data_IF_624739915819
#
_entry.id   IF_624739915819
#
_cell.length_a   1.000
_cell.length_b   1.000
_cell.length_c   1.000
_cell.angle_alpha   90.00
_cell.angle_beta   90.00
_cell.angle_gamma   90.00
#
_symmetry.space_group_name_H-M   'P 1'
#
loop_
_entity.id
_entity.type
_entity.pdbx_description
1 polymer ?
#
# COMPACT_ATOMS: atom_id res chain seq x y z
N UNK A 1 -11.30 -6.45 9.13
CA UNK A 1 -9.80 -5.35 8.16
C UNK A 1 -8.78 -5.31 8.20
N UNK A 2 -7.78 -5.02 7.10
CA UNK A 2 -6.32 -5.02 7.54
C UNK A 2 -6.27 -3.52 6.49
N UNK A 3 -5.15 -3.20 6.78
CA UNK A 3 -4.47 -2.20 6.01
C UNK A 3 -2.61 -2.19 5.65
N UNK A 4 -3.08 -2.85 4.36
CA UNK A 4 -1.75 -3.21 3.68
C UNK A 4 -0.57 -1.69 3.24
N UNK A 5 0.43 -1.13 3.75
CA UNK A 5 1.14 0.06 3.63
C UNK A 5 2.37 -0.56 2.30
N UNK A 6 2.74 0.43 1.46
CA UNK A 6 3.39 -0.02 0.33
C UNK A 6 4.55 1.25 0.60
N UNK A 7 5.55 1.32 0.57
CA UNK A 7 6.41 2.42 0.60
C UNK A 7 7.74 1.51 -0.75
N UNK A 8 8.20 2.68 -1.39
CA UNK A 8 8.94 1.73 -2.43
C UNK A 8 9.78 2.70 -3.61
N UNK A 9 10.66 2.63 -4.59
CA UNK A 9 10.87 3.23 -5.26
C UNK A 9 11.09 2.63 -6.78
N UNK A 10 10.56 3.12 -7.43
CA UNK A 10 10.59 2.18 -8.73
C UNK A 10 12.09 2.15 -9.38
N UNK A 11 12.84 1.15 -9.81
CA UNK A 11 13.83 0.96 -10.69
C UNK A 11 13.83 1.38 -12.11
N UNK A 12 14.81 2.89 -12.14
CA UNK A 12 14.86 3.82 -13.46
C UNK A 12 15.02 2.26 -14.53
N UNK A 13 13.81 2.60 -16.01
CA UNK A 13 13.94 1.82 -16.81
C UNK A 13 13.10 0.23 -16.46
N UNK A 14 12.36 0.39 -15.69
CA UNK A 14 11.25 -1.06 -15.24
C UNK A 14 9.99 -0.51 -15.38
N UNK A 15 9.96 0.58 -15.77
CA UNK A 15 8.38 1.23 -15.27
C UNK A 15 7.35 0.61 -16.11
N UNK A 16 7.50 -0.39 -16.96
CA UNK A 16 6.85 -0.62 -18.18
C UNK A 16 6.26 -2.22 -16.91
N UNK A 17 7.33 -2.98 -16.39
CA UNK A 17 7.21 -4.24 -15.84
C UNK A 17 6.37 -3.83 -14.21
N UNK A 18 6.73 -2.84 -13.88
CA UNK A 18 5.84 -2.44 -12.38
C UNK A 18 4.54 -2.30 -13.00
N UNK A 19 3.90 -1.31 -14.10
CA UNK A 19 2.52 -1.41 -15.10
C UNK A 19 2.09 -2.76 -14.72
N UNK A 20 2.84 -3.44 -15.37
CA UNK A 20 2.27 -5.16 -15.38
C UNK A 20 2.33 -5.58 -14.50
N UNK A 21 2.43 -5.53 -13.20
CA UNK A 21 2.42 -6.19 -11.92
C UNK A 21 1.42 -5.39 -11.33
N UNK A 22 1.38 -4.66 -11.78
CA UNK A 22 0.16 -3.73 -10.48
C UNK A 22 -1.07 -3.97 -11.52
N UNK A 23 -1.60 -3.90 -12.62
CA UNK A 23 -2.42 -4.43 -13.11
C UNK A 23 -2.61 -5.70 -13.15
N UNK A 24 -2.04 -6.59 -12.77
CA UNK A 24 -2.45 -7.97 -12.51
C UNK A 24 -2.25 -8.43 -10.83
N UNK A 25 -1.87 -7.51 -10.41
CA UNK A 25 -2.25 -7.34 -8.51
C UNK A 25 -3.57 -6.82 -8.71
N UNK A 26 -3.86 -5.63 -9.21
CA UNK A 26 -5.22 -5.35 -9.03
C UNK A 26 -6.49 -6.33 -9.40
N UNK A 27 -6.24 -7.08 -10.63
CA UNK A 27 -7.01 -8.22 -10.30
C UNK A 27 -7.35 -9.13 -9.51
N UNK A 28 -6.33 -9.54 -8.16
CA UNK A 28 -5.73 -10.55 -7.78
C UNK A 28 -6.72 -9.66 -6.61
N UNK A 29 -6.18 -8.46 -5.64
CA UNK A 29 -6.41 -7.68 -4.73
C UNK A 29 -8.15 -7.56 -5.12
N UNK A 30 -8.92 -7.40 -6.01
CA UNK A 30 -10.10 -6.99 -6.07
C UNK A 30 -10.79 -8.13 -6.08
N UNK A 31 -10.76 -9.44 -6.52
CA UNK A 31 -10.90 -10.51 -6.40
C UNK A 31 -10.64 -11.34 -5.09
N UNK A 32 -10.22 -11.06 -4.38
CA UNK A 32 -10.22 -11.16 -2.79
C UNK A 32 -10.78 -10.10 -1.70
N UNK A 33 -11.72 -9.02 -2.65
CA UNK A 33 -12.79 -8.09 -2.21
C UNK A 33 -11.53 -7.29 -1.29
N UNK A 34 -10.45 -6.88 -1.76
CA UNK A 34 -9.75 -5.77 -1.49
C UNK A 34 -9.67 -4.15 -1.93
N UNK A 35 -9.48 -3.29 -1.67
CA UNK A 35 -9.29 -2.42 -2.74
C UNK A 35 -8.13 -1.28 -2.23
N UNK A 36 -7.62 -0.63 -3.16
CA UNK A 36 -6.48 0.31 -3.23
C UNK A 36 -7.34 1.78 -2.77
N UNK A 37 -6.70 2.06 -1.72
CA UNK A 37 -7.26 3.53 -0.95
C UNK A 37 -6.99 4.64 -1.10
N UNK A 38 -5.66 4.34 -1.37
CA UNK A 38 -4.64 5.64 -1.84
C UNK A 38 -3.49 5.42 -2.47
N UNK A 39 -2.99 6.44 -3.02
CA UNK A 39 -1.46 6.07 -3.69
C UNK A 39 -0.97 7.38 -3.93
N UNK A 40 0.42 7.75 -3.57
CA UNK A 40 1.22 8.89 -4.00
C UNK A 40 2.19 8.60 -4.62
N UNK A 41 3.19 9.75 -5.50
CA UNK A 41 4.51 9.80 -6.16
C UNK A 41 4.99 10.98 -6.30
N UNK A 42 5.90 10.93 -6.75
CA UNK A 42 7.09 12.44 -6.17
C UNK A 42 7.32 12.90 -5.24
N UNK A 43 7.45 12.88 -4.07
CA UNK A 43 7.87 13.31 -3.22
C UNK A 43 8.08 14.62 -3.02
N UNK A 44 7.24 15.80 -2.58
CA UNK A 44 7.57 16.75 -2.59
C UNK A 44 8.78 17.45 -1.81
N UNK A 45 8.47 17.07 -0.55
CA UNK A 45 9.85 17.07 0.70
C UNK A 45 9.77 15.49 1.77
N UNK A 46 11.07 15.25 2.22
CA UNK A 46 11.31 14.34 3.13
C UNK A 46 11.06 15.34 4.50
N UNK A 47 10.41 14.86 5.32
CA UNK A 47 9.96 15.95 6.47
C UNK A 47 11.21 14.93 7.87
N UNK A 48 11.12 13.77 7.98
CA UNK A 48 12.00 13.21 8.75
C UNK A 48 12.68 11.80 7.63
N UNK A 49 13.71 11.07 7.87
CA UNK A 49 14.56 10.01 7.32
C UNK A 49 15.12 10.77 6.21
N UNK A 50 16.05 10.06 6.03
CA UNK A 50 17.35 9.94 5.02
C UNK A 50 17.01 9.24 3.48
N UNK A 51 16.21 8.64 3.52
CA UNK A 51 15.78 7.35 2.24
C UNK A 51 14.55 8.17 1.48
N UNK A 52 15.09 7.63 0.49
CA UNK A 52 14.50 8.56 -0.64
C UNK A 52 13.59 7.31 -1.16
N UNK A 53 11.92 7.60 -1.36
CA UNK A 53 11.32 6.56 -2.02
C UNK A 53 10.38 6.97 -2.22
N UNK A 54 10.07 6.84 -3.89
CA UNK A 54 9.40 7.45 -4.91
C UNK A 54 7.81 7.43 -4.98
N UNK A 55 7.30 6.47 -4.39
CA UNK A 55 6.30 5.79 -4.64
C UNK A 55 5.50 5.19 -3.05
N UNK A 56 4.18 5.39 -2.38
CA UNK A 56 3.62 4.76 -1.70
C UNK A 56 2.12 4.52 -2.35
N UNK A 57 1.81 3.68 -1.28
CA UNK A 57 -0.02 2.57 -1.96
C UNK A 57 -0.06 1.99 -0.41
N UNK A 58 -1.82 2.84 -0.07
CA UNK A 58 -2.24 1.68 0.92
C UNK A 58 -3.41 1.01 0.14
N UNK A 59 -3.41 -0.66 0.38
CA UNK A 59 -4.36 -1.37 0.29
C UNK A 59 -5.30 -1.98 1.57
N UNK A 60 -6.54 -1.53 0.94
CA UNK A 60 -7.23 -2.27 2.50
C UNK A 60 -7.86 -3.59 1.40
N UNK A 61 -7.76 -4.50 3.28
CA UNK A 61 -8.39 -6.08 2.56
C UNK A 61 -9.32 -6.38 3.94
N UNK A 62 -10.49 -7.33 3.65
CA UNK A 62 -11.64 -7.11 4.00
C UNK A 62 -11.09 -8.24 5.52
N UNK A 63 -9.36 -8.82 5.54
CA UNK A 63 -9.62 -10.01 6.61
C UNK A 63 -7.60 -9.90 6.17
N UNK A 64 -7.03 -10.38 7.47
CA UNK A 64 -5.66 -11.31 7.03
C UNK A 64 -5.56 -12.38 6.19
N UNK A 65 -6.54 -12.98 6.20
CA UNK A 65 -7.18 -14.63 4.96
C UNK A 65 -7.20 -14.11 3.75
N UNK A 66 -7.95 -12.88 3.77
CA UNK A 66 -7.30 -12.09 2.21
C UNK A 66 -6.28 -11.90 1.63
N UNK A 67 -5.79 -11.15 2.60
CA UNK A 67 -4.37 -10.90 2.16
C UNK A 67 -3.38 -11.55 2.18
N UNK A 68 -3.94 -12.95 2.60
CA UNK A 68 -2.66 -14.36 2.43
C UNK A 68 -3.05 -14.66 0.91
N UNK A 69 -4.26 -14.73 1.04
CA UNK A 69 -4.75 -15.36 -0.45
C UNK A 69 -4.46 -14.80 -1.53
N UNK A 70 -4.15 -13.62 -1.29
CA UNK A 70 -3.56 -12.40 -2.46
C UNK A 70 -1.90 -12.69 -2.54
N UNK A 71 -1.44 -12.99 -1.38
CA UNK A 71 0.00 -13.51 -1.73
C UNK A 71 0.04 -14.80 -2.41
N UNK A 72 -0.80 -15.86 -2.41
CA UNK A 72 -0.56 -17.25 -2.55
C UNK A 72 -0.98 -17.15 -3.87
N UNK A 73 -1.99 -16.30 -4.06
CA UNK A 73 -2.47 -16.05 -5.79
C UNK A 73 -1.38 -15.72 -6.88
N UNK A 74 -0.75 -14.39 -5.96
CA UNK A 74 0.34 -14.15 -6.60
C UNK A 74 1.65 -14.82 -6.78
N UNK A 75 1.70 -15.30 -5.93
CA UNK A 75 3.00 -16.46 -6.24
C UNK A 75 2.74 -17.15 -7.09
N UNK A 76 1.14 -17.81 -7.13
CA UNK A 76 0.90 -18.87 -7.84
C UNK A 76 0.91 -18.44 -9.82
N UNK A 77 1.06 -16.86 -10.06
CA UNK A 77 1.19 -16.22 -11.07
C UNK A 77 2.18 -15.75 -11.11
N UNK A 78 3.22 -15.78 -10.48
CA UNK A 78 4.16 -15.39 -10.82
C UNK A 78 4.85 -13.74 -10.61
N UNK A 79 3.61 -12.99 -10.20
CA UNK A 79 3.55 -11.86 -10.35
C UNK A 79 4.96 -10.84 -9.25
N UNK A 80 4.61 -11.80 -7.90
CA UNK A 80 5.77 -11.54 -6.71
C UNK A 80 7.22 -10.65 -7.46
N UNK A 81 8.20 -11.76 -8.61
CA UNK A 81 8.96 -11.75 -9.46
C UNK A 81 8.83 -9.94 -9.95
N UNK A 82 8.14 -9.77 -10.94
CA UNK A 82 7.95 -8.45 -11.53
C UNK A 82 8.30 -7.29 -10.82
N UNK A 83 7.43 -7.83 -9.51
CA UNK A 83 7.39 -6.56 -8.15
C UNK A 83 9.02 -6.28 -7.73
N UNK A 84 9.42 -6.93 -7.37
CA UNK A 84 10.76 -7.41 -7.07
C UNK A 84 11.94 -7.09 -7.94
N UNK A 85 11.76 -7.78 -9.35
CA UNK A 85 12.54 -6.82 -10.11
C UNK A 85 12.38 -5.29 -10.85
N UNK A 86 11.34 -4.40 -10.07
CA UNK A 86 10.97 -3.32 -10.96
C UNK A 86 11.26 -1.90 -9.70
N UNK A 87 11.11 -2.69 -7.96
CA UNK A 87 11.14 -2.02 -6.98
C UNK A 87 12.17 -2.32 -6.50
N UNK A 88 12.92 -0.86 -5.68
CA UNK A 88 13.88 -0.97 -4.77
C UNK A 88 12.93 -0.72 -3.45
N UNK A 89 14.31 -1.21 -2.30
CA UNK A 89 13.89 -0.06 -0.66
C UNK A 89 12.64 -0.41 -0.26
N UNK A 90 12.00 -1.56 -0.78
CA UNK A 90 10.34 -1.99 -0.61
C UNK A 90 10.15 -1.99 0.94
N UNK A 91 9.01 -1.00 1.33
CA UNK A 91 8.66 -1.63 3.00
C UNK A 91 7.50 -1.80 2.70
N UNK A 92 6.90 -3.43 2.97
CA UNK A 92 5.43 -3.57 2.72
C UNK A 92 4.96 -4.15 4.15
N UNK A 93 4.45 -3.06 5.20
CA UNK A 93 4.12 -3.74 6.46
C UNK A 93 2.55 -4.16 5.93
N UNK A 94 1.88 -4.81 7.37
CA UNK A 94 0.21 -5.18 7.15
C UNK A 94 -0.67 -4.44 8.61
N UNK A 95 -0.96 -3.27 8.44
CA UNK A 95 -1.57 -3.07 9.86
C UNK A 95 -2.67 -3.22 10.25
N UNK A 96 -3.49 -3.42 11.50
CA UNK A 96 -4.43 -3.05 12.01
C UNK A 96 -5.09 -1.78 11.90
N UNK A 97 -6.91 -1.73 11.59
CA UNK A 97 -7.17 -0.39 11.86
C UNK A 97 -7.30 0.22 13.46
N UNK A 98 -6.69 1.64 13.28
CA UNK A 98 -6.97 2.47 14.17
C UNK A 98 -7.79 3.65 14.35
N UNK A 99 -8.80 3.38 15.27
CA UNK A 99 -9.75 4.51 15.36
C UNK A 99 -9.03 5.93 16.06
N UNK A 100 -8.19 6.29 15.71
CA UNK A 100 -7.40 7.52 16.29
C UNK A 100 -8.10 8.37 16.76
N UNK A 101 -9.81 8.79 15.99
CA UNK A 101 -10.31 9.67 16.70
C UNK A 101 -11.17 9.00 18.08
N UNK A 102 -11.56 8.26 17.97
CA UNK A 102 -12.04 7.92 19.39
C UNK A 102 -10.76 7.67 20.27
N UNK A 103 -9.33 7.39 19.89
CA UNK A 103 -8.68 7.35 20.88
C UNK A 103 -8.11 9.06 21.06
N UNK A 104 -8.62 9.82 20.38
CA UNK A 104 -7.62 11.30 20.58
C UNK A 104 -8.92 11.95 21.66
N UNK A 105 -8.86 13.22 22.28
CA UNK A 105 -9.50 13.45 23.03
C UNK A 105 -10.60 14.58 22.70
N UNK A 106 -11.43 14.76 23.58
CA UNK A 106 -12.82 14.90 22.87
C UNK A 106 -12.81 16.62 22.14
N UNK A 107 -11.41 17.64 22.40
CA UNK A 107 -10.98 18.58 21.38
C UNK A 107 -10.70 18.70 19.91
N UNK A 108 -10.28 17.33 19.65
CA UNK A 108 -9.90 16.66 18.39
C UNK A 108 -11.08 16.42 17.60
N UNK A 109 -12.28 15.98 18.48
CA UNK A 109 -13.67 15.16 17.52
C UNK A 109 -14.38 17.16 17.62
N UNK A 110 -14.42 17.74 18.51
CA UNK A 110 -14.33 19.44 18.11
C UNK A 110 -14.38 19.70 17.34
N UNK A 111 -12.78 20.00 17.06
CA UNK A 111 -12.24 20.84 15.76
C UNK A 111 -12.88 19.88 14.73
N UNK A 112 -13.07 18.85 14.47
CA UNK A 112 -13.71 18.40 12.90
C UNK A 112 -14.73 18.61 12.70
N UNK A 113 -15.82 18.44 13.77
CA UNK A 113 -17.09 18.92 13.66
C UNK A 113 -17.25 20.41 13.62
N UNK A 114 -16.34 21.26 13.43
CA UNK A 114 -16.10 22.68 13.23
C UNK A 114 -15.48 23.27 12.07
N UNK A 115 -15.28 22.57 11.21
CA UNK A 115 -14.48 22.25 9.71
C UNK A 115 -15.85 21.74 9.15
#
# INVERSE_FOLDING_TARGET
>A
MVYALNVFSLVAGREDDYRMYSERAAKIIYAVRGRVLLAGCKPIRRLLDDRERSQMIVVEFPSEAAFQQFLEDGDRQGIHQLRESATSDYIWTLFEPWNLRDWMSETIRRCESET
#
